data_IF_049640335497
#
_entry.id   IF_049640335497
#
_cell.length_a   1.000
_cell.length_b   1.000
_cell.length_c   1.000
_cell.angle_alpha   90.00
_cell.angle_beta   90.00
_cell.angle_gamma   90.00
#
_symmetry.space_group_name_H-M   'P 1'
#
loop_
_entity.id
_entity.type
_entity.pdbx_description
1 polymer ?
#
# COMPACT_ATOMS: atom_id res chain seq x y z
N UNK A 1 1.42 26.56 -3.50
CA UNK A 1 2.48 25.71 -4.68
C UNK A 1 1.98 24.53 -4.58
N UNK A 2 1.63 24.38 -6.08
CA UNK A 2 1.05 22.29 -6.70
C UNK A 2 2.58 21.87 -6.67
N UNK A 3 2.79 20.84 -5.61
CA UNK A 3 3.62 20.01 -5.26
C UNK A 3 3.43 18.97 -6.52
N UNK A 4 5.00 18.26 -6.79
CA UNK A 4 5.20 17.91 -8.22
C UNK A 4 4.39 16.22 -8.69
N UNK A 5 3.52 15.87 -7.46
CA UNK A 5 2.75 15.41 -7.88
C UNK A 5 0.95 15.35 -8.45
N UNK A 6 0.73 16.87 -8.27
CA UNK A 6 -0.35 17.25 -9.26
C UNK A 6 -0.01 17.22 -10.65
N UNK A 7 0.92 17.56 -10.89
CA UNK A 7 1.76 17.44 -12.31
C UNK A 7 1.89 16.38 -12.78
N UNK A 8 2.18 15.22 -12.44
CA UNK A 8 2.20 13.64 -12.66
C UNK A 8 0.97 13.12 -13.26
N UNK A 9 0.17 14.13 -12.20
CA UNK A 9 -1.23 13.27 -12.56
C UNK A 9 -2.36 13.42 -13.79
N UNK A 10 -1.70 15.05 -14.02
CA UNK A 10 -2.40 16.03 -15.09
C UNK A 10 -1.48 14.96 -16.32
N UNK A 11 -0.49 14.41 -16.44
CA UNK A 11 0.42 14.03 -17.21
C UNK A 11 0.28 12.72 -17.48
N UNK A 12 -0.44 11.97 -16.61
CA UNK A 12 -1.10 10.50 -16.53
C UNK A 12 -2.86 10.53 -17.51
N UNK A 13 -3.34 11.48 -17.08
CA UNK A 13 -4.58 11.76 -17.70
C UNK A 13 -4.18 12.03 -19.69
N UNK A 14 -2.93 12.92 -20.19
CA UNK A 14 -2.82 13.10 -21.08
C UNK A 14 -2.72 12.03 -21.81
N UNK A 15 -1.46 11.06 -21.18
CA UNK A 15 -1.48 9.43 -21.54
C UNK A 15 -2.56 8.69 -22.01
N UNK A 16 -3.32 8.81 -20.93
CA UNK A 16 -4.68 7.81 -20.77
C UNK A 16 -5.28 8.10 -22.26
N UNK A 17 -5.85 9.59 -22.33
CA UNK A 17 -6.32 9.89 -23.41
C UNK A 17 -5.59 9.78 -24.81
N UNK A 18 -4.48 9.78 -25.07
CA UNK A 18 -3.74 9.95 -26.27
C UNK A 18 -3.51 7.71 -26.38
N UNK A 19 -3.41 7.10 -25.59
CA UNK A 19 -3.71 6.16 -25.65
C UNK A 19 -4.95 5.49 -26.09
N UNK A 20 -6.20 6.07 -25.20
CA UNK A 20 -7.13 6.28 -26.16
C UNK A 20 -7.37 6.28 -27.87
N UNK A 21 -6.88 7.08 -28.38
CA UNK A 21 -6.52 6.99 -29.95
C UNK A 21 -5.61 6.23 -30.42
N UNK A 22 -5.34 5.60 -29.53
CA UNK A 22 -4.00 4.43 -30.02
C UNK A 22 -2.65 5.19 -30.57
N UNK A 23 -2.40 6.04 -30.22
CA UNK A 23 -1.29 6.30 -30.20
C UNK A 23 -0.10 5.55 -29.72
N UNK A 24 0.74 5.57 -30.76
CA UNK A 24 2.26 5.02 -30.33
C UNK A 24 2.90 5.78 -29.05
N UNK A 25 3.42 4.83 -28.11
CA UNK A 25 4.15 5.94 -27.32
C UNK A 25 5.11 6.39 -27.04
N UNK A 26 5.63 6.04 -28.52
CA UNK A 26 6.83 7.06 -29.01
C UNK A 26 6.31 8.28 -29.40
N UNK A 27 5.36 8.68 -29.91
CA UNK A 27 4.45 9.63 -30.47
C UNK A 27 4.08 10.47 -29.22
N UNK A 28 3.42 10.02 -28.28
CA UNK A 28 3.09 10.06 -27.15
C UNK A 28 4.29 11.17 -26.44
N UNK A 29 4.98 10.40 -25.58
CA UNK A 29 6.39 10.94 -25.71
C UNK A 29 6.88 11.90 -26.06
N UNK A 30 7.10 12.03 -27.69
CA UNK A 30 7.46 13.38 -28.33
C UNK A 30 6.79 14.80 -28.21
N UNK A 31 5.11 14.14 -28.11
CA UNK A 31 4.29 15.34 -27.74
C UNK A 31 4.25 15.45 -26.56
N UNK A 32 4.46 14.99 -25.37
CA UNK A 32 4.53 15.24 -24.01
C UNK A 32 5.89 15.91 -23.45
N UNK A 33 7.03 15.77 -24.76
CA UNK A 33 8.10 16.59 -24.38
C UNK A 33 8.18 17.73 -25.23
N UNK A 34 7.39 17.97 -26.19
CA UNK A 34 7.33 19.35 -26.62
C UNK A 34 6.82 20.58 -25.46
N UNK A 35 5.04 20.16 -25.07
CA UNK A 35 4.72 21.06 -24.04
C UNK A 35 5.65 20.75 -22.64
N UNK A 36 5.66 19.72 -21.95
CA UNK A 36 6.23 19.55 -20.19
C UNK A 36 7.65 19.79 -20.76
N UNK A 37 8.35 19.82 -21.53
CA UNK A 37 9.82 19.90 -21.56
C UNK A 37 10.42 18.90 -20.70
N UNK A 38 11.39 19.03 -19.56
CA UNK A 38 12.11 19.19 -18.51
C UNK A 38 11.27 18.22 -17.43
N UNK A 39 10.16 18.65 -17.65
CA UNK A 39 8.69 18.06 -16.58
C UNK A 39 8.66 16.81 -16.95
N UNK A 40 8.69 16.58 -18.52
CA UNK A 40 7.96 15.08 -18.53
C UNK A 40 8.19 14.21 -17.75
N UNK A 41 7.06 13.14 -18.26
CA UNK A 41 7.37 11.86 -17.40
C UNK A 41 8.32 11.24 -18.51
N UNK A 42 8.87 10.28 -18.61
CA UNK A 42 10.22 9.20 -19.06
C UNK A 42 9.19 8.35 -20.01
N UNK A 43 10.04 8.44 -21.27
CA UNK A 43 9.81 7.61 -22.30
C UNK A 43 8.96 6.60 -21.38
N UNK A 44 9.95 5.10 -20.54
CA UNK A 44 9.71 3.65 -19.90
C UNK A 44 8.25 4.47 -19.01
N UNK A 45 8.17 4.95 -18.38
CA UNK A 45 6.84 5.11 -17.40
C UNK A 45 5.99 6.07 -18.49
N UNK A 46 5.85 6.17 -19.60
CA UNK A 46 5.01 6.41 -20.57
C UNK A 46 4.47 5.20 -21.07
N UNK A 47 5.52 3.95 -21.72
CA UNK A 47 5.30 3.32 -21.99
C UNK A 47 4.13 1.97 -21.73
N UNK A 48 4.97 2.06 -19.87
CA UNK A 48 4.28 1.70 -18.71
C UNK A 48 2.60 1.87 -18.50
N UNK A 49 2.54 3.07 -18.58
CA UNK A 49 0.92 3.67 -18.74
C UNK A 49 0.28 3.12 -19.50
N UNK A 50 0.55 3.53 -20.47
CA UNK A 50 -0.29 3.08 -22.23
C UNK A 50 -0.27 1.68 -22.08
N UNK A 51 0.74 0.65 -21.53
CA UNK A 51 0.47 -0.64 -21.56
C UNK A 51 -1.04 -1.08 -20.63
N UNK A 52 -1.16 0.20 -19.83
CA UNK A 52 -1.75 -0.21 -18.51
C UNK A 52 -3.44 0.17 -18.60
N UNK A 53 -3.34 1.35 -19.44
CA UNK A 53 -4.28 1.83 -20.28
C UNK A 53 -4.86 0.60 -21.75
N UNK A 54 -4.12 -0.38 -21.80
CA UNK A 54 -4.14 -0.71 -23.24
C UNK A 54 -5.80 -1.98 -23.14
N UNK A 55 -6.33 -1.86 -23.74
CA UNK A 55 -8.16 -2.29 -23.25
C UNK A 55 -8.69 -2.08 -21.53
N UNK A 56 -8.61 -1.34 -21.51
CA UNK A 56 -9.25 -0.42 -20.47
C UNK A 56 -10.39 0.95 -20.83
N UNK A 57 -11.34 1.26 -20.60
CA UNK A 57 -12.09 2.32 -20.47
C UNK A 57 -11.19 3.54 -19.91
N UNK A 58 -11.31 4.63 -20.52
CA UNK A 58 -10.25 5.65 -19.90
C UNK A 58 -11.13 6.08 -18.99
N UNK A 59 -12.65 6.14 -18.99
CA UNK A 59 -13.40 6.93 -17.53
C UNK A 59 -13.33 6.09 -16.59
N UNK A 60 -12.92 4.51 -16.62
CA UNK A 60 -12.87 4.36 -15.40
C UNK A 60 -11.44 3.72 -14.85
N UNK A 61 -10.58 4.27 -15.43
CA UNK A 61 -9.10 3.69 -14.49
C UNK A 61 -8.51 4.91 -13.88
N UNK A 62 -8.38 4.25 -12.77
CA UNK A 62 -7.73 5.02 -11.85
C UNK A 62 -6.44 5.42 -11.37
N UNK A 63 -6.27 6.53 -12.04
CA UNK A 63 -5.25 7.53 -12.21
C UNK A 63 -3.78 7.88 -11.17
N UNK A 64 -4.92 8.06 -10.14
CA UNK A 64 -3.79 8.56 -8.39
C UNK A 64 -3.25 7.24 -8.27
N UNK A 65 -2.17 6.80 -7.70
CA UNK A 65 -1.58 6.06 -7.24
C UNK A 65 -2.57 4.87 -5.68
N UNK A 66 -2.65 4.26 -5.75
CA UNK A 66 -3.27 3.44 -4.80
C UNK A 66 -2.53 3.82 -3.63
N UNK A 67 -2.89 4.03 -2.27
CA UNK A 67 -2.36 3.98 -1.01
C UNK A 67 -1.48 2.66 -1.07
N UNK A 68 -0.23 2.99 -1.06
CA UNK A 68 0.77 1.85 -0.83
C UNK A 68 0.31 1.01 0.09
N UNK A 69 0.29 -0.45 -0.17
CA UNK A 69 -0.18 -1.36 1.33
C UNK A 69 1.60 -1.31 1.58
N UNK A 70 2.08 -1.05 2.60
CA UNK A 70 3.09 -0.77 3.69
C UNK A 70 3.73 -2.19 3.26
N UNK A 71 4.61 -2.81 4.08
CA UNK A 71 5.30 -4.07 4.47
C UNK A 71 4.54 -4.31 5.22
N UNK A 72 3.03 -5.53 5.03
CA UNK A 72 2.78 -6.15 5.96
C UNK A 72 3.59 -6.25 7.14
N UNK A 73 2.86 -6.34 8.47
CA UNK A 73 3.28 -6.41 9.42
C UNK A 73 4.09 -8.05 10.29
N UNK A 74 4.53 -8.68 9.26
CA UNK A 74 4.23 -10.23 8.99
C UNK A 74 3.11 -10.85 8.84
N UNK A 75 2.95 -12.08 7.48
CA UNK A 75 2.16 -12.74 7.35
C UNK A 75 1.13 -13.27 7.96
N UNK A 76 1.72 -13.97 9.28
CA UNK A 76 1.23 -14.78 9.99
C UNK A 76 0.20 -14.50 11.03
N UNK A 77 -0.16 -12.40 11.00
CA UNK A 77 -0.42 -12.12 11.95
C UNK A 77 -2.12 -12.43 12.56
N UNK A 78 -2.86 -12.92 11.61
CA UNK A 78 -4.09 -13.57 12.51
C UNK A 78 -4.06 -14.35 13.33
N UNK A 79 -3.57 -15.55 12.43
CA UNK A 79 -3.52 -16.96 13.43
C UNK A 79 -2.78 -16.97 14.76
N UNK A 80 -1.90 -16.02 14.66
CA UNK A 80 -0.90 -15.61 15.83
C UNK A 80 -1.49 -14.61 17.09
N UNK A 81 -2.54 -13.58 16.41
CA UNK A 81 -3.69 -13.42 17.01
C UNK A 81 -4.64 -13.82 17.73
N UNK A 82 -5.22 -14.90 16.55
CA UNK A 82 -6.06 -15.72 17.66
C UNK A 82 -5.53 -16.12 18.83
N UNK A 83 -4.05 -17.20 18.43
CA UNK A 83 -3.60 -18.03 19.09
C UNK A 83 -3.57 -17.24 20.64
N UNK A 84 -2.92 -15.84 20.51
CA UNK A 84 -2.90 -15.13 22.10
C UNK A 84 -4.15 -14.78 22.27
N UNK A 85 -5.21 -14.71 21.94
CA UNK A 85 -6.68 -14.34 22.38
C UNK A 85 -7.09 -15.56 23.36
N UNK A 86 -7.23 -16.64 22.58
CA UNK A 86 -7.87 -18.26 23.24
C UNK A 86 -6.69 -18.19 24.40
N UNK A 87 -5.20 -18.12 24.67
CA UNK A 87 -4.55 -18.62 25.81
C UNK A 87 -4.73 -17.22 26.48
N UNK A 88 -5.34 -16.02 26.23
CA UNK A 88 -5.79 -14.87 27.56
C UNK A 88 -7.03 -15.52 27.99
N UNK A 89 -7.69 -15.38 27.07
CA UNK A 89 -9.05 -16.19 27.76
C UNK A 89 -8.87 -16.96 28.38
N UNK A 90 -8.56 -18.28 28.16
CA UNK A 90 -8.15 -19.30 28.92
C UNK A 90 -7.56 -19.11 30.52
N UNK A 91 -6.78 -18.24 29.90
CA UNK A 91 -6.25 -17.86 31.86
C UNK A 91 -5.82 -16.19 31.86
N UNK A 92 -6.61 -15.53 32.46
CA UNK A 92 -6.48 -13.47 32.16
C UNK A 92 -4.57 -13.72 32.74
N UNK A 93 -3.79 -14.53 33.96
CA UNK A 93 -3.32 -14.29 34.37
C UNK A 93 -1.40 -14.70 33.92
N UNK A 94 -2.28 -15.39 32.62
CA UNK A 94 -0.30 -15.94 31.58
C UNK A 94 0.21 -14.38 31.46
N UNK A 95 1.83 -14.67 31.45
CA UNK A 95 3.06 -14.21 31.29
C UNK A 95 3.30 -13.93 29.33
N UNK A 96 3.41 -12.52 29.47
CA UNK A 96 3.64 -12.21 27.88
C UNK A 96 4.98 -13.10 27.60
N UNK A 97 6.12 -13.67 28.51
CA UNK A 97 6.87 -14.58 27.73
C UNK A 97 6.28 -15.83 27.77
N UNK A 98 5.52 -16.58 28.54
CA UNK A 98 4.75 -17.52 27.70
C UNK A 98 3.83 -17.82 26.98
N UNK A 99 3.77 -16.54 26.65
CA UNK A 99 2.68 -16.56 25.53
C UNK A 99 4.07 -16.65 24.11
N UNK A 100 4.81 -15.91 24.32
CA UNK A 100 5.95 -15.90 23.78
C UNK A 100 6.58 -16.93 23.24
N UNK A 101 7.31 -17.64 23.88
CA UNK A 101 7.50 -19.16 23.43
C UNK A 101 6.70 -19.94 23.22
N UNK A 102 4.99 -20.42 23.40
CA UNK A 102 4.06 -20.97 23.12
C UNK A 102 3.98 -20.52 21.92
N UNK A 103 3.84 -19.52 20.79
CA UNK A 103 3.39 -18.84 19.58
C UNK A 103 4.77 -18.71 18.94
N UNK A 104 5.72 -18.54 19.52
CA UNK A 104 7.30 -18.83 18.77
C UNK A 104 7.81 -17.53 17.85
N UNK A 105 7.15 -16.07 19.17
CA UNK A 105 7.07 -14.86 18.21
C UNK A 105 8.31 -14.54 19.31
N UNK A 106 8.49 -12.69 19.07
CA UNK A 106 9.45 -12.06 19.65
C UNK A 106 8.16 -11.65 21.30
N UNK A 107 8.93 -11.33 22.34
CA UNK A 107 8.23 -10.52 23.57
C UNK A 107 7.16 -8.51 22.89
N UNK A 108 8.32 -7.98 22.27
CA UNK A 108 7.78 -7.25 21.54
C UNK A 108 6.28 -7.39 21.06
N UNK A 109 6.70 -8.22 20.37
CA UNK A 109 5.24 -8.67 19.06
C UNK A 109 4.33 -8.87 20.14
N UNK A 110 4.44 -9.88 20.75
CA UNK A 110 2.86 -10.62 21.96
C UNK A 110 2.64 -9.30 22.39
N UNK A 111 3.84 -8.38 22.59
CA UNK A 111 3.12 -7.08 23.86
C UNK A 111 2.14 -6.02 22.78
N UNK A 112 2.45 -5.84 21.53
CA UNK A 112 2.05 -4.95 20.42
C UNK A 112 0.13 -5.77 20.14
N UNK A 113 0.38 -7.36 20.10
CA UNK A 113 -0.46 -7.62 19.55
C UNK A 113 -1.28 -7.88 20.61
N UNK A 114 -0.98 -7.86 22.13
CA UNK A 114 -2.15 -7.90 23.27
C UNK A 114 -2.69 -6.52 23.40
N UNK A 115 -2.09 -5.26 23.48
CA UNK A 115 -1.85 -4.24 23.64
C UNK A 115 -3.02 -3.03 22.68
N UNK A 116 -2.16 -3.39 21.35
CA UNK A 116 -2.22 -2.18 20.25
C UNK A 116 -3.45 -2.97 19.26
N UNK A 117 -3.50 -4.53 19.33
CA UNK A 117 -4.54 -5.35 18.27
C UNK A 117 -5.54 -5.33 19.36
N UNK A 118 -5.46 -6.33 20.11
CA UNK A 118 -6.61 -6.96 20.97
C UNK A 118 -7.75 -6.10 22.36
N UNK A 119 -6.71 -4.88 22.32
CA UNK A 119 -6.97 -3.81 23.32
C UNK A 119 -7.03 -4.07 24.66
N UNK A 120 -6.05 -5.33 25.19
CA UNK A 120 -6.44 -6.08 26.63
C UNK A 120 -5.53 -4.87 27.49
N UNK A 121 -5.66 -4.40 28.95
CA UNK A 121 -5.01 -3.59 29.61
C UNK A 121 -5.06 -4.63 30.91
N UNK A 122 -3.62 -4.20 31.26
CA UNK A 122 -3.59 -5.02 32.87
C UNK A 122 -4.27 -4.21 33.56
N UNK A 123 -4.99 -5.10 34.35
CA UNK A 123 -6.24 -4.42 35.66
C UNK A 123 -5.36 -4.83 37.26
N UNK A 124 -5.02 -3.45 37.26
CA UNK A 124 -4.05 -4.13 39.35
C UNK A 124 -5.37 -3.71 40.20
N UNK A 125 -5.46 -4.43 41.07
CA UNK A 125 -6.34 -3.49 42.65
C UNK A 125 -4.93 -3.11 43.00
N UNK A 126 -5.06 -1.56 43.64
CA UNK A 126 -4.58 -1.28 44.55
C UNK A 126 -4.08 -1.60 45.66
#
# INVERSE_FOLDING_TARGET
MATSNDLLIKQRFVIAFLAAEECSAANIHARMKTVYGKMCISECAIRKWVRIFKGKDPKETILCDRKRSGRPLSPSDTAHREKVDCMIRANRRVKQKEIADEVGISKERVHHIVTTVLGYRKLSAR
#
